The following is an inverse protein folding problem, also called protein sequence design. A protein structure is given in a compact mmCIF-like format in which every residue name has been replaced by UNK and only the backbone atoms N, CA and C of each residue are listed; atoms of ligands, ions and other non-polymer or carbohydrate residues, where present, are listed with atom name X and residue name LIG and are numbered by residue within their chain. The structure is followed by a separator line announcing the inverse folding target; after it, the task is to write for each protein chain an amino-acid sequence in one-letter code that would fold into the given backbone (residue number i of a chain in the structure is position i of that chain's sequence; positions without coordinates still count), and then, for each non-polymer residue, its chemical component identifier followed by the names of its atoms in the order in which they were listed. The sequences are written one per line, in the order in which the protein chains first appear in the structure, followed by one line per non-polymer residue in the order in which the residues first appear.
data_IF_416948495259
#
_entry.id   IF_416948495259
#
_cell.length_a   1.000
_cell.length_b   1.000
_cell.length_c   1.000
_cell.angle_alpha   90.00
_cell.angle_beta   90.00
_cell.angle_gamma   90.00
#
_symmetry.space_group_name_H-M   'P 1'
#
loop_
_entity.id
_entity.type
_entity.pdbx_description
1 polymer ?
#
# COMPACT_ATOMS: atom_id res chain seq x y z
N UNK A 1 16.31 12.68 -19.00
CA UNK A 1 15.48 12.03 -18.70
C UNK A 1 16.68 10.92 -17.83
N UNK A 2 16.63 10.48 -16.04
CA UNK A 2 17.77 9.73 -15.59
C UNK A 2 16.21 8.27 -16.10
N UNK A 3 17.11 7.20 -16.58
CA UNK A 3 17.24 5.78 -16.26
C UNK A 3 15.81 5.46 -15.35
N UNK A 4 14.68 4.80 -15.42
CA UNK A 4 14.13 4.44 -14.68
C UNK A 4 14.82 3.04 -14.27
N UNK A 5 15.51 2.97 -12.93
CA UNK A 5 15.66 1.94 -12.30
C UNK A 5 15.31 0.89 -12.75
N UNK A 6 13.76 0.32 -12.41
CA UNK A 6 12.34 -0.75 -12.05
C UNK A 6 11.65 -0.08 -13.65
N UNK A 7 11.07 -1.49 -13.62
CA UNK A 7 10.01 -1.47 -14.74
C UNK A 7 9.04 -1.61 -14.25
N UNK A 8 8.50 -2.04 -12.99
CA UNK A 8 7.24 -2.21 -12.45
C UNK A 8 8.02 -2.43 -10.78
N UNK A 9 6.56 -2.14 -10.42
CA UNK A 9 7.03 -1.93 -8.38
C UNK A 9 5.77 -2.95 -8.12
N UNK A 10 5.79 -3.74 -7.18
CA UNK A 10 4.61 -4.78 -6.07
C UNK A 10 5.35 -4.17 -4.57
N UNK A 11 4.68 -4.11 -4.22
CA UNK A 11 4.69 -3.76 -2.71
C UNK A 11 3.67 -4.75 -1.72
N UNK A 12 3.94 -4.66 -0.55
CA UNK A 12 3.15 -5.81 0.18
C UNK A 12 3.40 -5.24 2.01
N UNK A 13 2.17 -5.00 2.51
CA UNK A 13 2.06 -3.92 4.18
C UNK A 13 2.94 -3.11 3.86
N UNK A 14 3.25 -2.49 3.15
CA UNK A 14 4.01 -1.55 2.60
C UNK A 14 3.33 0.00 3.82
N UNK A 15 3.80 0.63 4.01
CA UNK A 15 4.29 1.89 4.39
C UNK A 15 3.90 3.16 3.45
N UNK A 16 2.82 3.85 3.29
CA UNK A 16 3.32 4.72 1.88
C UNK A 16 4.44 5.34 1.86
N UNK A 17 4.65 6.40 0.55
CA UNK A 17 6.15 6.76 0.53
C UNK A 17 5.24 8.30 0.56
N UNK A 18 6.68 9.27 1.31
CA UNK A 18 5.42 10.88 1.51
C UNK A 18 5.58 11.35 0.10
N UNK A 19 5.76 11.01 -1.05
CA UNK A 19 5.05 12.03 -2.39
C UNK A 19 5.00 10.75 -3.19
N UNK A 20 4.37 11.11 -4.47
CA UNK A 20 3.32 10.20 -5.36
C UNK A 20 4.46 10.21 -6.90
N UNK A 21 4.39 11.66 -7.03
CA UNK A 21 5.25 12.19 -8.46
C UNK A 21 6.54 11.50 -8.53
N UNK A 22 7.32 10.62 -7.51
CA UNK A 22 8.85 9.71 -8.17
C UNK A 22 7.81 8.18 -8.75
N UNK A 23 6.92 8.15 -8.72
CA UNK A 23 6.07 6.90 -9.03
C UNK A 23 5.20 7.28 -10.31
N UNK A 24 5.25 8.40 -11.01
CA UNK A 24 4.43 8.59 -11.81
C UNK A 24 4.41 7.75 -13.46
N UNK A 25 3.65 7.25 -13.85
CA UNK A 25 3.93 6.64 -14.94
C UNK A 25 4.44 5.07 -14.92
N UNK A 26 4.84 4.79 -13.29
CA UNK A 26 5.68 3.45 -13.57
C UNK A 26 4.22 2.37 -13.07
N UNK A 27 4.35 1.19 -13.57
CA UNK A 27 3.29 0.30 -13.09
C UNK A 27 3.58 -0.20 -11.91
N UNK A 28 2.41 -0.06 -10.92
CA UNK A 28 2.58 -0.55 -9.46
C UNK A 28 1.27 -1.03 -9.25
N UNK A 29 1.55 -2.66 -8.32
CA UNK A 29 1.12 -2.91 -7.52
C UNK A 29 1.01 -2.98 -6.06
N UNK A 30 -0.08 -2.65 -5.10
CA UNK A 30 0.00 -2.74 -3.83
C UNK A 30 -0.92 -3.52 -3.15
N UNK A 31 -0.32 -4.53 -2.29
CA UNK A 31 -1.32 -5.81 -2.25
C UNK A 31 -1.42 -5.34 -0.13
N UNK A 32 -2.44 -5.68 0.69
CA UNK A 32 -2.85 -4.90 2.00
C UNK A 32 -3.65 -5.87 2.36
N UNK A 33 -3.83 -6.08 3.81
CA UNK A 33 -4.94 -6.82 4.39
C UNK A 33 -6.02 -5.61 5.53
N UNK A 34 -6.81 -5.27 5.20
CA UNK A 34 -7.75 -4.14 5.73
C UNK A 34 -7.77 -3.97 7.34
N UNK A 35 -7.35 -5.14 8.26
CA UNK A 35 -7.17 -5.50 9.03
C UNK A 35 -6.04 -5.83 9.84
N UNK A 36 -4.75 -5.35 9.37
CA UNK A 36 -3.41 -5.51 9.39
C UNK A 36 -3.35 -4.19 10.81
N UNK A 37 -2.85 -4.58 11.70
CA UNK A 37 -2.55 -4.70 12.59
C UNK A 37 -1.38 -3.82 13.00
N UNK A 38 0.12 -4.08 12.66
CA UNK A 38 1.10 -3.45 12.41
C UNK A 38 1.67 -2.47 11.10
N UNK A 39 1.13 -2.32 9.97
CA UNK A 39 1.07 -1.68 9.25
C UNK A 39 -0.73 -1.24 8.86
N UNK A 40 -0.82 0.57 9.08
CA UNK A 40 -2.00 0.60 8.52
C UNK A 40 -2.20 1.06 7.01
N UNK A 41 -3.16 -0.15 6.25
CA UNK A 41 -3.48 0.19 4.80
C UNK A 41 -4.11 1.49 4.83
N UNK A 42 -4.09 2.65 5.05
CA UNK A 42 -4.96 3.49 5.57
C UNK A 42 -4.14 4.71 4.18
N UNK A 43 -3.10 4.43 4.78
CA UNK A 43 -1.54 4.89 4.00
C UNK A 43 -1.45 4.50 2.71
N UNK A 44 -1.33 3.69 2.02
CA UNK A 44 -1.03 2.98 1.15
C UNK A 44 -2.41 3.14 0.04
N UNK A 45 -3.60 3.29 0.96
CA UNK A 45 -4.60 3.05 0.14
C UNK A 45 -5.17 4.74 -0.73
N UNK A 46 -4.84 5.40 0.37
CA UNK A 46 -4.73 7.07 -0.15
C UNK A 46 -3.67 7.34 -1.25
N UNK A 47 -2.17 7.08 -0.69
CA UNK A 47 -1.35 6.97 -1.82
C UNK A 47 -1.55 6.57 -3.33
N UNK A 48 -2.15 5.13 -3.31
CA UNK A 48 -2.46 4.81 -5.16
C UNK A 48 -3.75 5.28 -5.23
N UNK A 49 -4.85 5.99 -4.52
CA UNK A 49 -5.88 6.28 -5.32
C UNK A 49 -5.10 8.15 -6.04
N UNK A 50 -4.35 8.93 -4.80
CA UNK A 50 -3.80 9.81 -5.27
C UNK A 50 -2.54 10.09 -6.80
N UNK A 51 -2.33 8.28 -6.78
CA UNK A 51 -1.15 8.47 -7.89
C UNK A 51 -2.18 8.45 -9.37
N UNK A 52 -3.33 7.39 -8.89
CA UNK A 52 -4.31 7.39 -10.03
C UNK A 52 -4.67 8.51 -10.57
N UNK A 53 -5.32 9.52 -9.30
CA UNK A 53 -6.06 10.06 -9.86
C UNK A 53 -5.12 11.80 -10.71
N UNK A 54 -4.29 11.86 -9.67
CA UNK A 54 -3.48 13.00 -10.34
C UNK A 54 -2.40 12.98 -10.92
N UNK A 55 -1.67 12.08 -11.15
CA UNK A 55 0.05 11.83 -11.56
C UNK A 55 -0.10 11.32 -12.63
N UNK A 56 -1.37 11.13 -13.72
CA UNK A 56 -1.69 9.43 -14.72
C UNK A 56 -1.10 8.63 -14.58
N UNK A 57 -0.89 8.18 -13.46
CA UNK A 57 -1.51 6.55 -13.49
C UNK A 57 -2.43 5.70 -14.78
N UNK A 58 -1.51 5.31 -15.34
CA UNK A 58 -2.53 4.26 -16.24
C UNK A 58 -3.54 3.58 -15.34
N UNK A 59 -4.65 3.63 -15.16
CA UNK A 59 -5.67 2.75 -14.75
C UNK A 59 -5.07 1.30 -15.11
N UNK A 60 -4.78 0.82 -15.88
CA UNK A 60 -4.54 -0.52 -16.13
C UNK A 60 -2.92 -1.10 -15.35
N UNK A 61 -2.39 0.35 -14.91
CA UNK A 61 -0.77 -0.14 -14.45
C UNK A 61 -0.62 0.65 -12.60
N UNK A 62 -1.86 1.14 -12.27
CA UNK A 62 -2.08 1.11 -11.24
C UNK A 62 -2.91 0.09 -10.63
N UNK A 63 -2.43 -0.60 -9.43
CA UNK A 63 -3.77 -1.69 -8.59
C UNK A 63 -3.33 -1.62 -7.52
N UNK A 64 -4.69 -1.62 -6.47
CA UNK A 64 -4.65 -2.01 -5.15
C UNK A 64 -5.51 -3.56 -4.59
N UNK A 65 -4.91 -4.73 -3.98
CA UNK A 65 -5.32 -5.79 -4.00
C UNK A 65 -5.49 -5.04 -2.05
N UNK A 66 -6.56 -5.50 -1.60
CA UNK A 66 -7.33 -5.08 -0.70
C UNK A 66 -7.63 -6.66 -0.26
N UNK A 67 -7.17 -7.50 1.14
CA UNK A 67 -7.76 -8.43 1.76
C UNK A 67 -8.36 -8.52 2.58
N UNK A 68 -9.47 -8.79 3.47
CA UNK A 68 -10.02 -8.63 4.00
C UNK A 68 -9.80 -8.80 5.60
N UNK A 69 -8.70 -9.97 5.81
CA UNK A 69 -8.12 -10.08 6.74
C UNK A 69 -6.99 -10.55 6.66
N UNK A 70 -5.86 -10.42 7.21
CA UNK A 70 -4.51 -11.31 7.63
C UNK A 70 -4.21 -11.59 8.58
N UNK A 71 -3.65 -12.45 8.62
CA UNK A 71 -3.28 -13.52 10.05
C UNK A 71 -2.83 -12.83 11.40
N UNK A 72 -3.20 -13.16 12.39
CA UNK A 72 -2.75 -12.68 13.57
C UNK A 72 -0.78 -12.67 13.55
N UNK A 73 -0.27 -11.20 13.93
CA UNK A 73 1.08 -11.24 13.85
C UNK A 73 1.92 -11.81 15.25
N UNK A 74 2.70 -12.80 14.66
CA UNK A 74 3.53 -13.16 15.55
C UNK A 74 3.82 -12.93 17.26
N UNK A 75 3.20 -13.32 18.53
CA UNK A 75 3.65 -12.81 20.04
C UNK A 75 2.68 -11.94 19.71
N UNK A 76 1.44 -11.01 19.32
CA UNK A 76 0.22 -10.26 19.17
C UNK A 76 -0.98 -11.15 18.72
N UNK A 77 -1.54 -11.72 19.76
CA UNK A 77 -2.73 -12.71 19.61
C UNK A 77 -4.00 -12.30 19.85
N UNK A 78 -5.09 -11.62 19.28
CA UNK A 78 -5.96 -10.82 19.62
C UNK A 78 -6.04 -9.65 19.01
N UNK A 79 -4.86 -8.90 18.62
CA UNK A 79 -4.98 -7.26 18.06
C UNK A 79 -6.26 -7.65 16.94
N UNK A 80 -7.36 -6.58 16.78
CA UNK A 80 -8.13 -6.09 15.82
C UNK A 80 -7.96 -4.95 15.24
N UNK A 81 -7.05 -4.67 14.46
CA UNK A 81 -6.94 -3.22 14.09
C UNK A 81 -5.65 -2.99 14.22
N UNK A 82 -4.65 -1.30 13.70
CA UNK A 82 -4.20 -0.93 13.66
C UNK A 82 -3.77 -0.21 14.97
N UNK A 83 -2.37 -0.50 15.79
CA UNK A 83 -2.48 -0.09 17.70
C UNK A 83 -3.75 -0.35 18.05
N UNK A 84 -4.45 -1.64 18.04
CA UNK A 84 -5.05 -2.34 18.89
C UNK A 84 -4.39 -2.86 19.80
N UNK A 85 -3.68 -2.39 20.75
CA UNK A 85 -3.30 -2.52 21.89
C UNK A 85 -4.34 -2.47 22.68
N UNK A 86 -4.61 -3.83 23.42
CA UNK A 86 -5.43 -4.54 24.14
C UNK A 86 -5.30 -3.56 25.17
N UNK A 87 -6.45 -2.79 26.31
CA UNK A 87 -6.24 -1.89 26.99
C UNK A 87 -6.51 -3.08 28.70
#
# INVERSE_FOLDING_TARGET
MTPRRFAAVAVAAAHAPPQAHPYKGMPLWAFHAENDVVVNYTGIFNFVKELDRHEGGDPDETHLTVYDEAPEPYGLPDQTGHASCMA
#
